data_IF_950977978993
#
_entry.id   IF_950977978993
#
_cell.length_a   1.000
_cell.length_b   1.000
_cell.length_c   1.000
_cell.angle_alpha   90.00
_cell.angle_beta   90.00
_cell.angle_gamma   90.00
#
_symmetry.space_group_name_H-M   'P 1'
#
loop_
_entity.id
_entity.type
_entity.pdbx_description
1 polymer ?
#
# COMPACT_ATOMS: atom_id res chain seq x y z
N UNK A 1 8.10 8.23 4.92
CA UNK A 1 7.25 7.72 4.99
C UNK A 1 6.75 6.65 5.56
N UNK A 2 5.60 5.80 6.05
CA UNK A 2 5.35 5.22 6.64
C UNK A 2 4.26 4.03 6.42
N UNK A 3 4.06 3.42 6.58
CA UNK A 3 2.73 1.80 6.34
C UNK A 3 2.98 0.63 7.42
N UNK A 4 1.44 0.09 7.20
CA UNK A 4 1.67 -1.16 7.79
C UNK A 4 0.93 -2.14 6.77
N UNK A 5 1.94 -3.21 6.49
CA UNK A 5 1.45 -4.21 5.54
C UNK A 5 2.72 -5.00 5.42
N UNK A 6 2.37 -6.80 5.56
CA UNK A 6 2.97 -7.54 4.83
C UNK A 6 2.39 -8.12 3.62
N UNK A 7 2.36 -7.21 2.86
CA UNK A 7 2.41 -7.64 1.29
C UNK A 7 2.23 -6.63 -0.12
N UNK A 8 1.74 -6.94 -0.74
CA UNK A 8 1.68 -5.85 -2.25
C UNK A 8 2.45 -4.48 -1.65
N UNK A 9 1.13 -4.09 -1.17
CA UNK A 9 1.50 -2.48 -0.56
C UNK A 9 2.48 -2.10 -0.05
N UNK A 10 3.10 -2.66 1.01
CA UNK A 10 4.53 -2.92 0.99
C UNK A 10 5.64 -2.85 0.22
N UNK A 11 5.62 -3.83 -0.52
CA UNK A 11 6.57 -3.70 -1.60
C UNK A 11 6.31 -2.65 -2.77
N UNK A 12 5.20 -2.30 -2.99
CA UNK A 12 4.78 -0.98 -3.87
C UNK A 12 5.49 0.47 -2.93
N UNK A 13 5.44 0.44 -1.64
CA UNK A 13 5.38 1.37 -0.88
C UNK A 13 6.85 1.72 -0.95
N UNK A 14 8.14 0.61 -0.91
CA UNK A 14 9.22 0.50 -0.87
C UNK A 14 10.08 0.55 -1.88
N UNK A 15 9.56 0.23 -2.83
CA UNK A 15 9.91 0.27 -4.56
C UNK A 15 9.73 1.52 -4.90
N UNK A 16 8.63 2.69 -4.56
CA UNK A 16 7.88 3.77 -4.87
C UNK A 16 9.26 4.69 -4.06
N UNK A 17 8.97 4.84 -2.89
CA UNK A 17 10.26 4.97 -1.57
C UNK A 17 11.52 5.25 -2.03
N UNK A 18 12.31 3.90 -2.56
CA UNK A 18 13.80 4.28 -3.13
C UNK A 18 13.85 4.89 -4.34
N UNK A 19 12.66 4.43 -5.07
CA UNK A 19 12.60 5.72 -6.57
C UNK A 19 12.55 7.00 -6.53
N UNK A 20 11.86 7.30 -5.26
CA UNK A 20 12.39 8.86 -4.97
C UNK A 20 12.76 9.40 -4.09
N UNK A 21 13.99 8.62 -3.66
CA UNK A 21 14.99 8.85 -3.24
C UNK A 21 14.43 8.90 -1.40
N UNK A 22 13.16 8.70 -1.04
CA UNK A 22 12.53 9.14 0.13
C UNK A 22 12.79 7.86 0.92
N UNK A 23 12.96 7.58 2.76
CA UNK A 23 13.07 7.07 3.60
C UNK A 23 11.48 6.09 3.71
N UNK A 24 11.24 4.57 3.74
CA UNK A 24 10.20 4.26 3.84
C UNK A 24 10.12 3.46 4.95
N UNK A 25 9.29 3.90 6.15
CA UNK A 25 9.35 2.12 7.33
C UNK A 25 8.30 1.61 6.99
N UNK A 26 8.27 0.40 7.21
CA UNK A 26 7.44 -0.55 6.71
C UNK A 26 6.84 -1.58 7.79
N UNK A 27 5.98 -1.65 8.56
CA UNK A 27 5.63 -2.10 9.92
C UNK A 27 4.81 -3.22 9.74
N UNK A 28 5.16 -4.59 10.14
CA UNK A 28 4.94 -5.57 9.77
C UNK A 28 4.78 -6.28 11.13
N UNK A 29 3.45 -7.59 11.12
CA UNK A 29 3.42 -8.35 12.63
C UNK A 29 4.54 -9.34 12.42
N UNK A 30 4.82 -9.83 13.24
CA UNK A 30 6.06 -10.76 13.79
C UNK A 30 5.82 -11.99 13.61
N UNK A 31 4.57 -12.25 12.99
CA UNK A 31 4.34 -13.85 12.44
C UNK A 31 4.32 -14.29 11.49
N UNK A 32 4.83 -13.03 10.40
CA UNK A 32 4.22 -13.45 8.73
C UNK A 32 5.50 -14.25 8.36
N UNK A 33 5.60 -14.95 7.11
CA UNK A 33 6.77 -15.29 6.17
C UNK A 33 7.80 -14.49 5.53
N UNK A 34 9.26 -14.69 6.14
CA UNK A 34 10.28 -13.97 5.64
C UNK A 34 10.38 -13.46 4.93
N UNK A 35 9.42 -14.59 3.20
CA UNK A 35 9.97 -13.85 1.98
C UNK A 35 9.45 -12.48 1.71
N UNK A 36 8.53 -12.34 2.42
CA UNK A 36 7.45 -11.06 2.08
C UNK A 36 8.54 -9.61 2.89
N UNK A 37 9.49 -9.87 4.61
CA UNK A 37 9.91 -9.28 4.33
C UNK A 37 11.68 -8.95 3.74
N UNK A 38 11.59 -9.86 3.28
CA UNK A 38 13.71 -9.78 2.21
C UNK A 38 12.53 -8.76 0.82
N UNK A 39 11.51 -9.66 0.08
CA UNK A 39 11.40 -8.55 -0.80
C UNK A 39 11.26 -7.15 -0.56
N UNK A 40 10.47 -6.60 1.03
CA UNK A 40 10.74 -5.29 0.73
C UNK A 40 11.89 -4.39 1.32
N UNK A 41 12.97 -5.42 1.86
CA UNK A 41 14.21 -4.84 1.86
C UNK A 41 14.90 -4.78 1.01
N UNK A 42 15.06 -6.03 -0.15
CA UNK A 42 15.19 -5.38 -1.29
C UNK A 42 14.88 -4.66 -2.62
N UNK A 43 13.38 -3.96 -2.06
CA UNK A 43 13.22 -2.63 -3.16
C UNK A 43 13.82 -1.21 -2.26
N UNK A 44 14.27 -1.49 -0.92
CA UNK A 44 15.25 -0.17 -0.28
C UNK A 44 14.07 -0.12 0.69
N UNK A 45 13.02 -0.58 1.14
CA UNK A 45 12.43 -0.11 2.33
C UNK A 45 12.80 -0.72 3.43
N UNK A 46 12.68 -0.10 4.65
CA UNK A 46 13.04 -0.24 6.09
C UNK A 46 11.73 -1.33 6.61
N UNK A 47 12.36 -2.45 7.48
CA UNK A 47 11.50 -3.37 8.19
C UNK A 47 11.33 -3.18 9.56
N UNK A 48 10.29 -2.71 10.15
CA UNK A 48 9.98 -2.90 11.58
C UNK A 48 8.89 -4.34 12.09
N UNK A 49 9.21 -4.89 12.71
CA UNK A 49 9.22 -6.05 13.03
C UNK A 49 7.87 -5.60 14.49
N UNK A 50 6.19 -5.74 14.33
CA UNK A 50 5.95 -5.31 15.44
C UNK A 50 4.23 -5.69 16.10
N UNK A 51 3.81 -6.39 16.90
CA UNK A 51 2.47 -6.97 17.08
C UNK A 51 2.12 -8.11 16.22
N UNK A 52 1.27 -8.79 16.95
CA UNK A 52 0.86 -10.55 16.41
C UNK A 52 -0.11 -10.34 15.28
N UNK A 53 -0.63 -9.46 14.95
CA UNK A 53 -1.97 -9.37 13.90
C UNK A 53 -1.11 -7.72 13.04
N UNK A 54 -1.99 -7.80 11.86
CA UNK A 54 -2.17 -7.14 11.24
C UNK A 54 -2.81 -5.55 11.88
N UNK A 55 -3.90 -5.04 12.95
CA UNK A 55 -4.14 -4.02 14.00
C UNK A 55 -3.18 -3.64 14.84
N UNK A 56 -2.50 -4.11 15.18
CA UNK A 56 -1.13 -4.02 16.07
C UNK A 56 -0.36 -3.35 15.46
N UNK A 57 0.25 -3.72 14.32
CA UNK A 57 1.37 -3.13 13.59
C UNK A 57 0.63 -2.04 12.76
N UNK A 58 -0.22 -1.92 12.67
CA UNK A 58 -1.45 -0.65 11.94
C UNK A 58 -1.02 0.40 13.42
N UNK A 59 -1.50 0.02 14.58
CA UNK A 59 -1.80 0.91 15.50
C UNK A 59 -0.28 1.48 15.21
N UNK A 60 1.07 0.66 15.78
CA UNK A 60 2.37 1.70 15.80
C UNK A 60 2.66 2.18 14.52
N UNK A 61 2.43 1.78 13.78
CA UNK A 61 2.97 2.62 12.39
C UNK A 61 1.86 4.12 12.32
N UNK A 62 0.79 4.19 12.87
CA UNK A 62 0.33 5.03 13.14
C UNK A 62 0.29 6.11 14.23
N UNK A 63 0.93 5.34 15.56
CA UNK A 63 1.77 6.00 16.45
C UNK A 63 3.23 6.53 16.25
N UNK A 64 4.04 6.14 15.61
CA UNK A 64 5.28 6.23 14.79
C UNK A 64 5.10 7.47 13.51
N UNK A 65 4.39 7.13 12.91
CA UNK A 65 3.45 8.36 12.40
C UNK A 65 3.97 9.51 12.85
N UNK A 66 2.59 9.54 14.12
CA UNK A 66 2.63 11.16 15.05
C UNK A 66 4.18 11.29 15.77
N UNK A 67 4.49 10.84 16.29
CA UNK A 67 5.86 11.09 17.03
C UNK A 67 6.94 11.30 16.44
N UNK A 68 7.63 10.32 14.92
CA UNK A 68 8.46 10.85 14.60
C UNK A 68 8.48 11.63 12.98
N UNK A 69 6.63 12.10 13.04
CA UNK A 69 6.49 12.93 11.45
C UNK A 69 6.46 12.37 10.25
N UNK A 70 6.49 10.97 10.19
CA UNK A 70 6.54 10.56 8.99
C UNK A 70 4.99 10.73 8.20
N UNK A 71 4.99 10.55 7.06
CA UNK A 71 3.40 10.65 6.22
C UNK A 71 3.23 9.45 6.50
N UNK A 72 1.74 9.06 6.79
CA UNK A 72 1.31 7.95 6.63
C UNK A 72 0.87 7.40 5.50
N UNK A 73 1.15 6.24 5.13
CA UNK A 73 0.88 6.14 3.47
C UNK A 73 -0.54 4.71 2.99
N UNK A 74 -1.70 5.22 3.40
CA UNK A 74 -2.42 4.02 3.81
C UNK A 74 -2.88 2.88 2.21
N UNK A 75 -2.84 1.75 2.69
CA UNK A 75 -3.12 0.36 1.73
C UNK A 75 -4.26 0.58 0.63
N UNK A 76 -5.10 1.12 0.80
CA UNK A 76 -6.63 1.38 0.17
C UNK A 76 -7.43 3.11 -0.08
N UNK A 77 -7.56 3.33 1.11
CA UNK A 77 -8.67 4.45 1.70
C UNK A 77 -7.98 5.97 1.59
N UNK A 78 -7.52 6.74 0.16
CA UNK A 78 -7.14 7.60 0.28
C UNK A 78 -7.11 8.30 -1.24
N UNK A 79 -7.26 9.40 -1.21
CA UNK A 79 -7.93 9.74 -2.54
C UNK A 79 -7.04 9.52 -3.58
N UNK A 80 -5.77 9.74 -3.26
CA UNK A 80 -4.56 9.62 -4.22
C UNK A 80 -4.27 8.20 -4.50
N UNK A 81 -4.68 6.94 -3.38
CA UNK A 81 -4.24 5.92 -3.51
C UNK A 81 -5.03 5.58 -4.39
N UNK A 82 -6.53 5.86 -4.49
CA UNK A 82 -7.46 5.47 -5.45
C UNK A 82 -7.45 6.00 -6.96
N UNK A 83 -6.83 7.29 -7.11
CA UNK A 83 -7.00 7.90 -8.12
C UNK A 83 -5.71 7.32 -9.07
N UNK A 84 -4.10 6.50 -8.04
CA UNK A 84 -3.19 5.95 -8.60
C UNK A 84 -3.75 4.39 -9.24
N UNK A 85 -4.84 3.91 -8.60
CA UNK A 85 -4.80 2.39 -8.89
C UNK A 85 -6.38 2.60 -10.70
N UNK A 86 -7.00 3.87 -10.36
CA UNK A 86 -7.90 4.28 -11.65
C UNK A 86 -6.92 4.37 -13.03
N UNK A 87 -5.32 4.41 -13.09
CA UNK A 87 -4.96 4.45 -14.32
C UNK A 87 -4.84 3.25 -14.88
N UNK A 88 -5.43 1.90 -14.26
CA UNK A 88 -5.07 0.65 -15.16
C UNK A 88 -6.90 0.69 -15.80
N UNK A 89 -7.94 1.36 -15.37
CA UNK A 89 -8.98 1.58 -15.95
C UNK A 89 -8.65 2.13 -17.18
N UNK A 90 -7.97 3.38 -17.25
CA UNK A 90 -7.88 4.41 -18.38
C UNK A 90 -6.95 3.67 -19.39
N UNK A 91 -6.01 3.01 -19.18
CA UNK A 91 -5.26 2.16 -20.01
C UNK A 91 -5.72 1.10 -21.37
N UNK A 92 -6.83 0.34 -20.10
CA UNK A 92 -7.57 -0.59 -20.52
C UNK A 92 -8.68 0.31 -21.78
N UNK A 93 -9.06 0.98 -21.16
CA UNK A 93 -9.90 2.13 -22.33
C UNK A 93 -9.05 2.56 -23.36
N UNK A 94 -8.01 3.03 -23.27
CA UNK A 94 -7.22 3.29 -24.21
C UNK A 94 -6.84 2.08 -25.33
N UNK A 95 -6.84 1.17 -24.38
CA UNK A 95 -6.32 -0.30 -25.56
C UNK A 95 -7.59 -0.83 -26.45
N UNK A 96 -8.92 -0.41 -25.68
CA UNK A 96 -10.42 -1.21 -26.69
C UNK A 96 -11.32 -0.29 -25.69
N UNK A 97 -11.94 0.73 -26.36
CA UNK A 97 -13.11 1.48 -25.47
C UNK A 97 -14.20 0.92 -25.90
N UNK A 98 -14.36 -0.26 -26.75
CA UNK A 98 -15.62 -1.26 -26.87
C UNK A 98 -15.84 -2.62 -25.42
N UNK A 99 -15.43 -1.91 -24.64
CA UNK A 99 -15.52 -2.48 -23.41
C UNK A 99 -17.03 -3.00 -22.90
N UNK A 100 -17.35 -3.66 -23.03
CA UNK A 100 -19.09 -3.92 -22.47
C UNK A 100 -18.41 -4.24 -21.00
N UNK A 101 -17.85 -4.73 -19.98
CA UNK A 101 -17.39 -4.95 -18.83
C UNK A 101 -16.11 -5.69 -18.09
N UNK A 102 -15.84 -4.79 -17.10
CA UNK A 102 -14.89 -5.47 -16.62
C UNK A 102 -14.96 -5.54 -15.20
N UNK A 103 -14.31 -6.71 -14.74
CA UNK A 103 -14.16 -7.12 -13.56
C UNK A 103 -13.28 -7.18 -12.63
N UNK A 104 -13.78 -6.44 -12.17
CA UNK A 104 -12.69 -6.19 -10.61
C UNK A 104 -12.44 -6.83 -9.38
N UNK A 105 -11.12 -7.52 -8.85
CA UNK A 105 -11.04 -7.83 -7.39
C UNK A 105 -11.37 -6.82 -6.26
N UNK A 106 -12.41 -7.42 -5.69
CA UNK A 106 -12.79 -6.41 -4.67
C UNK A 106 -11.90 -6.58 -3.54
N UNK A 107 -11.20 -6.60 -3.08
CA UNK A 107 -10.39 -7.14 -1.72
C UNK A 107 -10.15 -5.77 -0.77
N UNK A 108 -10.43 -4.98 -0.87
CA UNK A 108 -11.10 -3.54 -0.10
C UNK A 108 -11.75 -2.23 -0.94
N UNK A 109 -12.57 -1.57 0.39
CA UNK A 109 -14.01 -0.39 -0.33
C UNK A 109 -13.15 0.58 -1.49
N UNK A 110 -12.42 0.12 -2.44
CA UNK A 110 -11.66 1.17 -3.10
C UNK A 110 -13.34 1.66 -4.10
N UNK A 111 -13.67 0.78 -4.46
CA UNK A 111 -14.56 0.69 -5.01
C UNK A 111 -15.56 1.49 -5.20
N UNK A 112 -16.04 1.32 -3.42
CA UNK A 112 -17.46 1.96 -2.82
C UNK A 112 -18.00 3.56 -2.94
N UNK A 113 -16.45 4.22 -3.23
CA UNK A 113 -16.34 5.38 -3.06
C UNK A 113 -16.12 5.81 -4.70
N UNK A 114 -15.39 4.95 -5.08
CA UNK A 114 -15.10 5.47 -6.81
C UNK A 114 -16.01 6.11 -7.54
N UNK A 115 -17.27 5.21 -7.47
CA UNK A 115 -18.51 4.74 -8.12
C UNK A 115 -19.61 5.94 -7.40
N UNK A 116 -19.37 6.68 -6.51
CA UNK A 116 -20.19 7.37 -5.88
C UNK A 116 -20.24 9.18 -6.42
N UNK A 117 -19.39 9.19 -7.60
CA UNK A 117 -19.10 10.11 -8.37
C UNK A 117 -20.09 10.67 -9.73
#
# INVERSE_FOLDING_TARGET
MITASAGNHAQGVAFSSARLGVKALIVMPTGHRDIKSIAVRGFGGEVLLHGANFDEAKAKAIELSQQQGFTWVPPFDHPMVIAGQGTLALELLQQDAHLDAYLCQSAAAVWRRALRC
#
